data_IF_765124190482
#
_entry.id   IF_765124190482
#
_cell.length_a   1.000
_cell.length_b   1.000
_cell.length_c   1.000
_cell.angle_alpha   90.00
_cell.angle_beta   90.00
_cell.angle_gamma   90.00
#
_symmetry.space_group_name_H-M   'P 1'
#
loop_
_entity.id
_entity.type
_entity.pdbx_description
1 polymer ?
#
# COMPACT_ATOMS: atom_id res chain seq x y z
N UNK A 1 16.76 27.02 -6.22
CA UNK A 1 15.23 26.07 -5.66
C UNK A 1 15.20 24.85 -6.32
N UNK A 2 15.12 24.56 -8.10
CA UNK A 2 15.16 23.10 -8.20
C UNK A 2 16.41 22.03 -8.15
N UNK A 3 17.52 23.03 -7.72
CA UNK A 3 18.76 22.43 -6.95
C UNK A 3 18.64 21.81 -5.63
N UNK A 4 17.97 22.72 -4.52
CA UNK A 4 18.43 22.73 -3.43
C UNK A 4 16.89 21.44 -2.88
N UNK A 5 16.11 21.62 -3.77
CA UNK A 5 14.54 20.43 -3.69
C UNK A 5 15.20 19.48 -3.81
N UNK A 6 16.44 18.90 -5.02
CA UNK A 6 16.95 17.87 -5.24
C UNK A 6 18.23 17.35 -4.67
N UNK A 7 18.92 18.31 -3.99
CA UNK A 7 19.56 18.02 -2.97
C UNK A 7 19.08 17.10 -1.17
N UNK A 8 18.16 18.06 -1.54
CA UNK A 8 17.31 17.69 0.07
C UNK A 8 16.43 15.73 0.00
N UNK A 9 16.07 15.79 -1.37
CA UNK A 9 15.65 14.45 -1.51
C UNK A 9 16.38 13.59 -1.67
N UNK A 10 17.69 13.92 -1.92
CA UNK A 10 18.98 12.84 -2.11
C UNK A 10 19.26 12.70 -0.82
N UNK A 11 19.94 13.59 0.18
CA UNK A 11 20.11 13.55 1.23
C UNK A 11 18.73 12.55 2.29
N UNK A 12 17.45 12.72 2.28
CA UNK A 12 16.63 12.09 2.67
C UNK A 12 17.30 10.75 2.45
N UNK A 13 16.90 10.81 0.79
CA UNK A 13 17.28 8.96 0.39
C UNK A 13 18.21 8.54 1.40
N UNK A 14 19.40 9.09 1.25
CA UNK A 14 20.30 8.50 2.25
C UNK A 14 20.66 8.16 3.85
N UNK A 15 19.59 9.24 4.19
CA UNK A 15 19.40 9.20 5.47
C UNK A 15 18.68 7.54 5.72
N UNK A 16 17.27 7.57 5.01
CA UNK A 16 16.48 6.70 4.66
C UNK A 16 17.20 5.43 5.26
N UNK A 17 18.46 5.27 4.38
CA UNK A 17 19.15 4.21 3.48
C UNK A 17 19.73 4.10 5.13
N UNK A 18 20.66 4.86 5.65
CA UNK A 18 21.94 4.47 6.40
C UNK A 18 21.30 5.11 7.89
N UNK A 19 20.71 4.87 8.02
CA UNK A 19 19.67 5.66 9.36
C UNK A 19 18.33 5.58 9.24
N UNK A 20 17.41 4.87 9.22
CA UNK A 20 16.37 4.64 9.27
C UNK A 20 15.37 5.20 10.49
N UNK A 21 16.07 5.16 11.85
CA UNK A 21 15.91 5.58 13.02
C UNK A 21 15.92 7.32 12.84
N UNK A 22 16.58 7.74 12.16
CA UNK A 22 16.67 9.61 11.95
C UNK A 22 15.51 9.94 10.75
N UNK A 23 15.41 9.01 9.89
CA UNK A 23 14.32 9.57 8.64
C UNK A 23 12.94 9.09 8.96
N UNK A 24 12.55 8.17 10.08
CA UNK A 24 11.43 8.34 10.90
C UNK A 24 10.95 9.30 11.59
N UNK A 25 12.10 10.00 12.28
CA UNK A 25 11.63 10.89 13.26
C UNK A 25 11.78 11.63 12.50
N UNK A 26 11.77 12.01 11.85
CA UNK A 26 11.96 13.02 9.94
C UNK A 26 11.13 13.14 9.62
N UNK A 27 10.17 12.16 9.46
CA UNK A 27 8.74 11.63 8.34
C UNK A 27 7.44 12.07 9.68
N UNK A 28 7.53 11.88 10.65
CA UNK A 28 6.82 12.27 11.81
C UNK A 28 6.61 13.54 12.18
N UNK A 29 7.72 14.66 12.02
CA UNK A 29 7.83 15.32 12.48
C UNK A 29 7.47 16.62 11.12
N UNK A 30 7.61 16.10 9.82
CA UNK A 30 7.41 16.61 8.84
C UNK A 30 5.82 15.88 7.95
N UNK A 31 4.93 16.28 8.48
CA UNK A 31 3.64 15.49 7.99
C UNK A 31 3.28 16.79 6.70
N UNK A 32 3.09 15.40 5.52
CA UNK A 32 2.34 16.37 4.63
C UNK A 32 0.91 17.21 4.97
N UNK A 33 1.16 18.43 4.59
CA UNK A 33 0.07 19.49 4.87
C UNK A 33 -0.68 19.71 3.83
N UNK A 34 -0.19 19.23 2.68
CA UNK A 34 -1.15 19.76 1.49
C UNK A 34 -0.63 18.25 0.75
N UNK A 35 -2.08 17.64 0.09
CA UNK A 35 -2.39 16.34 -0.92
C UNK A 35 -2.19 16.67 -1.66
N UNK A 36 -1.27 15.77 -2.81
CA UNK A 36 -1.51 16.21 -4.49
C UNK A 36 -2.52 16.59 -5.04
N UNK A 37 -3.30 17.45 -5.57
CA UNK A 37 -4.58 17.65 -6.06
C UNK A 37 -4.38 17.10 -7.29
N UNK A 38 -6.07 16.26 -7.56
CA UNK A 38 -6.38 15.40 -8.82
C UNK A 38 -6.05 16.53 -9.68
N UNK A 39 -5.45 15.33 -11.15
CA UNK A 39 -5.44 15.97 -12.47
C UNK A 39 -6.51 15.88 -12.94
N UNK A 40 -6.68 16.32 -14.39
CA UNK A 40 -7.62 15.98 -15.20
C UNK A 40 -7.64 14.77 -15.76
N UNK A 41 -8.18 14.07 -15.35
CA UNK A 41 -8.31 12.54 -16.56
C UNK A 41 -7.59 11.55 -15.08
N UNK A 42 -7.46 12.03 -14.10
CA UNK A 42 -7.33 11.31 -13.01
C UNK A 42 -8.65 10.62 -12.24
N UNK A 43 -8.62 9.58 -11.89
CA UNK A 43 -10.01 9.57 -11.22
C UNK A 43 -10.00 7.69 -9.97
N UNK A 44 -10.63 7.94 -9.44
CA UNK A 44 -11.31 6.56 -8.51
C UNK A 44 -12.25 6.21 -8.96
N UNK A 45 -12.23 4.60 -9.31
CA UNK A 45 -13.28 4.25 -9.82
C UNK A 45 -13.72 2.69 -8.91
N UNK A 46 -15.07 2.91 -8.36
CA UNK A 46 -15.15 1.40 -7.37
C UNK A 46 -15.10 -0.12 -9.06
N UNK A 47 -14.53 -0.91 -8.19
CA UNK A 47 -14.43 -2.48 -8.80
C UNK A 47 -15.80 -2.85 -9.23
N UNK A 48 -16.37 -2.81 -9.78
CA UNK A 48 -18.15 -3.84 -9.85
C UNK A 48 -18.28 -5.01 -10.64
N UNK A 49 -17.12 -5.54 -11.50
CA UNK A 49 -17.28 -6.75 -12.70
C UNK A 49 -15.76 -7.43 -12.10
N UNK A 50 -15.84 -8.34 -12.04
CA UNK A 50 -14.79 -9.43 -12.49
C UNK A 50 -13.12 -8.88 -13.32
N UNK A 51 -13.74 -8.86 -14.35
CA UNK A 51 -12.62 -8.03 -15.14
C UNK A 51 -11.56 -7.07 -14.75
N UNK A 52 -12.18 -6.29 -13.85
CA UNK A 52 -12.03 -4.84 -13.09
C UNK A 52 -11.35 -5.50 -11.36
N UNK A 53 -11.87 -6.46 -10.98
CA UNK A 53 -11.26 -7.62 -10.01
C UNK A 53 -10.09 -8.48 -10.42
N UNK A 54 -10.24 -8.69 -11.67
CA UNK A 54 -8.60 -9.31 -12.01
C UNK A 54 -7.47 -8.16 -12.67
N UNK A 55 -7.93 -6.69 -12.89
CA UNK A 55 -6.75 -5.87 -12.85
C UNK A 55 -6.40 -5.29 -11.43
N UNK A 56 -7.40 -5.61 -10.28
CA UNK A 56 -6.86 -5.49 -9.23
C UNK A 56 -5.37 -6.61 -8.26
N UNK A 57 -6.13 -7.57 -9.18
CA UNK A 57 -5.03 -8.48 -8.84
C UNK A 57 -3.62 -9.02 -9.94
N UNK A 58 -3.95 -8.08 -10.80
CA UNK A 58 -2.97 -7.97 -11.63
C UNK A 58 -1.83 -7.28 -10.51
N UNK A 59 -2.76 -5.89 -10.19
CA UNK A 59 -1.75 -4.68 -9.64
C UNK A 59 -1.11 -5.30 -8.31
N UNK A 60 -2.29 -6.41 -7.56
CA UNK A 60 -1.45 -6.76 -6.38
C UNK A 60 -0.40 -7.84 -6.36
N UNK A 61 -0.48 -8.47 -7.66
CA UNK A 61 0.89 -9.29 -7.77
C UNK A 61 2.02 -8.81 -8.20
N UNK A 62 1.83 -7.75 -9.30
CA UNK A 62 3.06 -6.78 -9.16
C UNK A 62 3.58 -5.68 -8.02
N UNK A 63 2.61 -5.76 -7.02
CA UNK A 63 3.16 -4.90 -6.02
C UNK A 63 3.60 -5.72 -4.56
N UNK A 64 3.27 -6.98 -4.61
CA UNK A 64 3.44 -7.95 -3.67
C UNK A 64 4.89 -8.73 -4.03
N UNK A 65 5.12 -9.04 -5.49
CA UNK A 65 6.23 -9.17 -5.69
C UNK A 65 7.14 -8.31 -5.37
N UNK A 66 7.16 -7.08 -5.97
CA UNK A 66 8.40 -5.99 -4.94
C UNK A 66 8.65 -6.02 -3.83
N UNK A 67 7.81 -6.00 -2.77
CA UNK A 67 7.98 -5.79 -1.55
C UNK A 67 8.25 -6.88 -1.01
N UNK A 68 7.94 -7.96 -1.39
CA UNK A 68 8.27 -9.45 -0.66
C UNK A 68 9.60 -9.80 -1.24
N UNK A 69 10.45 -9.21 -2.40
CA UNK A 69 11.23 -9.27 -2.77
C UNK A 69 12.71 -9.60 -1.84
N UNK A 70 12.69 -8.92 -1.29
CA UNK A 70 13.67 -8.69 0.14
C UNK A 70 13.72 -10.01 1.32
N UNK A 71 13.01 -10.56 1.45
CA UNK A 71 12.18 -11.66 2.41
C UNK A 71 11.70 -13.24 1.89
N UNK A 72 11.56 -12.94 0.92
CA UNK A 72 10.90 -14.18 0.22
C UNK A 72 11.97 -14.75 -1.16
N UNK A 73 11.84 -16.02 -1.57
CA UNK A 73 12.86 -16.30 -2.67
C UNK A 73 12.26 -16.47 -3.78
N UNK A 74 12.95 -16.70 -5.26
CA UNK A 74 12.49 -16.20 -6.13
C UNK A 74 11.58 -17.36 -6.45
N UNK A 75 11.63 -18.41 -6.51
CA UNK A 75 10.28 -19.60 -6.59
C UNK A 75 8.79 -19.15 -5.85
N UNK A 76 8.90 -18.51 -4.42
CA UNK A 76 7.95 -17.95 -4.07
C UNK A 76 7.51 -17.22 -4.85
N UNK A 77 8.01 -16.06 -4.78
CA UNK A 77 8.09 -14.68 -6.18
C UNK A 77 6.86 -15.04 -7.14
N UNK A 78 7.53 -16.28 -7.81
CA UNK A 78 7.32 -16.56 -9.18
C UNK A 78 5.73 -17.24 -8.97
N UNK A 79 5.34 -17.32 -8.33
CA UNK A 79 3.26 -17.86 -8.18
C UNK A 79 3.46 -17.05 -7.55
N UNK A 80 3.64 -15.69 -7.20
CA UNK A 80 2.76 -14.54 -6.98
C UNK A 80 1.85 -13.72 -8.49
N UNK A 81 1.10 -14.61 -9.06
CA UNK A 81 0.61 -14.33 -10.16
C UNK A 81 -0.76 -13.83 -10.08
N UNK A 82 -1.46 -12.94 -10.89
CA UNK A 82 -3.01 -12.57 -10.55
C UNK A 82 -3.78 -13.60 -10.31
N UNK A 83 -3.95 -14.93 -10.91
CA UNK A 83 -4.74 -15.80 -10.73
C UNK A 83 -4.39 -16.71 -9.27
N UNK A 84 -3.06 -16.21 -8.20
CA UNK A 84 -2.97 -16.76 -7.34
C UNK A 84 -3.83 -15.50 -6.37
N UNK A 85 -3.88 -14.32 -6.55
CA UNK A 85 -4.37 -13.70 -5.79
C UNK A 85 -6.13 -13.10 -6.29
N UNK A 86 -6.53 -13.60 -6.75
CA UNK A 86 -8.08 -12.86 -7.78
C UNK A 86 -8.80 -13.67 -6.46
N UNK A 87 -8.87 -15.50 -6.21
CA UNK A 87 -9.75 -16.07 -5.05
C UNK A 87 -9.96 -15.05 -3.82
N UNK A 88 -8.90 -14.58 -3.53
CA UNK A 88 -8.53 -13.69 -1.92
C UNK A 88 -9.44 -12.52 -1.95
N UNK A 89 -9.24 -11.80 -3.13
CA UNK A 89 -10.04 -10.39 -3.67
C UNK A 89 -11.37 -10.68 -4.10
N UNK A 90 -11.72 -12.08 -4.58
CA UNK A 90 -13.16 -12.52 -4.81
C UNK A 90 -13.79 -12.73 -2.91
N UNK A 91 -12.94 -13.51 -2.17
CA UNK A 91 -13.54 -13.86 -1.01
C UNK A 91 -13.63 -12.47 0.47
N UNK A 92 -12.59 -11.81 -0.41
CA UNK A 92 -12.79 -10.13 0.51
C UNK A 92 -14.12 -9.54 0.06
N UNK A 93 -14.14 -9.11 -1.07
CA UNK A 93 -15.28 -8.52 -1.75
C UNK A 93 -16.56 -9.21 -1.39
N UNK A 94 -16.73 -10.44 -1.03
CA UNK A 94 -18.03 -10.83 -0.27
C UNK A 94 -18.19 -10.84 1.42
N UNK A 95 -17.17 -10.41 1.77
CA UNK A 95 -17.19 -10.19 3.15
C UNK A 95 -16.59 -8.41 3.50
N UNK A 96 -17.24 -7.74 2.71
CA UNK A 96 -17.02 -6.43 2.92
C UNK A 96 -16.50 -5.89 2.20
N UNK A 97 -15.30 -6.14 1.58
CA UNK A 97 -14.46 -5.24 1.45
C UNK A 97 -14.79 -4.60 -0.15
N UNK A 98 -14.69 -3.51 -0.43
CA UNK A 98 -14.74 -2.62 -1.49
C UNK A 98 -13.05 -2.08 -2.22
N UNK A 99 -12.81 -2.26 -3.46
CA UNK A 99 -12.12 -1.97 -3.73
C UNK A 99 -12.12 -1.26 -5.44
N UNK A 100 -10.91 0.05 -5.05
CA UNK A 100 -11.25 0.41 -5.96
C UNK A 100 -10.22 0.52 -7.23
N UNK A 101 -10.06 0.93 -8.28
CA UNK A 101 -9.05 1.48 -8.98
C UNK A 101 -8.46 2.86 -9.50
N UNK A 102 -7.62 3.47 -9.46
CA UNK A 102 -6.69 4.49 -9.96
C UNK A 102 -6.52 4.64 -11.10
N UNK A 103 -7.76 5.86 -11.80
CA UNK A 103 -7.02 5.52 -13.50
C UNK A 103 -6.27 6.93 -13.65
N UNK A 104 -5.52 6.97 -14.78
CA UNK A 104 -4.94 8.21 -14.90
C UNK A 104 -5.36 7.97 -16.80
N UNK A 105 -5.99 9.31 -17.34
CA UNK A 105 -7.31 8.23 -18.63
C UNK A 105 -7.44 7.14 -18.27
N UNK A 106 -7.42 6.43 -19.36
CA UNK A 106 -7.94 4.80 -19.35
C UNK A 106 -7.12 3.92 -18.77
N UNK A 107 -6.18 3.80 -18.27
CA UNK A 107 -4.91 3.24 -17.79
C UNK A 107 -5.50 3.18 -16.42
N UNK A 108 -5.15 1.88 -15.90
CA UNK A 108 -5.38 1.73 -14.08
C UNK A 108 -4.15 1.24 -14.12
N UNK A 109 -3.39 2.36 -12.99
CA UNK A 109 -2.33 2.12 -12.52
C UNK A 109 -2.37 2.43 -10.89
N UNK A 110 -3.59 2.01 -10.21
CA UNK A 110 -3.46 1.68 -9.05
C UNK A 110 -4.27 1.29 -8.34
N UNK A 111 -4.31 0.98 -7.46
CA UNK A 111 -5.11 0.38 -6.49
C UNK A 111 -5.73 0.36 -4.95
N UNK A 112 -6.98 0.12 -4.41
CA UNK A 112 -6.82 0.54 -2.78
C UNK A 112 -8.72 -0.45 -2.48
N UNK A 113 -8.23 -1.13 -1.29
CA UNK A 113 -9.34 -1.83 -0.96
C UNK A 113 -9.71 -0.73 0.36
N UNK A 114 -10.76 -1.27 0.75
CA UNK A 114 -11.47 -0.49 2.25
C UNK A 114 -12.73 -1.57 2.56
N UNK A 115 -12.79 -1.53 3.98
CA UNK A 115 -13.57 -3.06 4.71
C UNK A 115 -13.82 -1.65 5.69
N UNK A 116 -15.26 -1.48 5.21
CA UNK A 116 -16.13 -0.87 6.28
C UNK A 116 -16.95 -1.64 7.95
N UNK A 117 -16.67 -2.80 7.54
CA UNK A 117 -16.92 -3.33 8.40
C UNK A 117 -16.09 -3.11 9.59
N UNK A 118 -15.27 -3.63 9.23
CA UNK A 118 -13.53 -2.98 10.84
C UNK A 118 -13.00 -1.84 10.28
N UNK A 119 -12.84 -1.17 10.17
CA UNK A 119 -12.62 -0.05 9.68
C UNK A 119 -11.20 0.26 9.25
N UNK A 120 -10.78 -0.55 8.12
CA UNK A 120 -9.55 -0.82 7.65
C UNK A 120 -9.17 -0.34 6.04
N UNK A 121 -8.14 0.12 5.73
CA UNK A 121 -7.61 -0.12 4.60
C UNK A 121 -6.67 -0.81 4.02
N UNK A 122 -6.88 -1.13 3.09
CA UNK A 122 -5.51 -2.40 2.79
C UNK A 122 -5.70 -2.33 0.81
N UNK A 123 -4.94 -3.34 0.37
CA UNK A 123 -4.26 -3.55 -0.66
C UNK A 123 -4.07 -2.23 -1.56
N UNK A 124 -3.35 -1.05 -0.93
CA UNK A 124 -2.58 0.39 -1.79
C UNK A 124 -1.79 -0.41 -2.63
N UNK A 125 -1.60 -0.09 -3.61
CA UNK A 125 -0.41 -0.61 -4.82
C UNK A 125 -0.89 0.81 -5.61
N UNK A 126 0.70 1.00 -6.20
CA UNK A 126 0.79 1.98 -7.42
C UNK A 126 2.08 0.82 -8.48
N UNK A 127 1.44 1.38 -9.81
CA UNK A 127 2.32 0.46 -10.66
C UNK A 127 4.00 1.39 -10.21
N UNK A 128 4.78 0.50 -10.67
CA UNK A 128 6.06 0.87 -11.04
C UNK A 128 6.12 2.88 -11.85
N UNK A 129 5.41 2.16 -12.69
CA UNK A 129 5.80 3.56 -13.55
C UNK A 129 5.12 4.71 -13.66
N UNK A 130 3.64 4.80 -12.35
CA UNK A 130 2.74 5.60 -11.34
C UNK A 130 3.63 6.24 -10.40
N UNK A 131 4.27 5.46 -10.02
CA UNK A 131 5.32 5.98 -8.60
C UNK A 131 5.95 7.42 -8.61
N UNK A 132 5.61 8.09 -7.65
CA UNK A 132 6.68 9.22 -7.52
C UNK A 132 5.69 10.41 -7.63
N UNK A 133 4.51 10.15 -8.42
CA UNK A 133 3.47 11.35 -8.83
C UNK A 133 2.44 11.49 -8.01
N UNK A 134 2.55 11.04 -6.51
CA UNK A 134 1.90 11.68 -5.32
C UNK A 134 0.64 10.53 -5.32
N UNK A 135 0.71 9.19 -5.90
CA UNK A 135 -1.14 9.08 -6.19
C UNK A 135 -1.47 7.92 -4.98
N UNK A 136 -0.20 7.39 -4.58
CA UNK A 136 -0.73 6.60 -3.07
C UNK A 136 -0.79 7.84 -2.49
N UNK A 137 -0.56 8.73 -1.78
CA UNK A 137 -1.43 10.00 -0.73
C UNK A 137 -2.38 9.84 -1.31
N UNK A 138 -2.84 10.48 -2.66
CA UNK A 138 -4.21 10.55 -2.80
C UNK A 138 -5.38 9.40 -2.47
N UNK A 139 -4.69 7.85 -2.89
CA UNK A 139 -5.51 7.12 -2.73
C UNK A 139 -5.85 6.75 -1.40
N UNK A 140 -4.57 6.71 -0.75
CA UNK A 140 -4.88 6.79 0.82
C UNK A 140 -5.51 7.57 1.35
N UNK A 141 -5.77 9.04 0.85
CA UNK A 141 -6.71 10.25 1.72
C UNK A 141 -7.96 9.64 1.42
N UNK A 142 -7.79 9.48 -0.19
CA UNK A 142 -9.94 8.83 -0.74
C UNK A 142 -10.36 7.37 0.07
N UNK A 143 -9.33 6.44 0.15
CA UNK A 143 -9.55 5.49 1.00
C UNK A 143 -9.99 5.72 2.67
N UNK A 144 -9.08 6.73 3.52
CA UNK A 144 -9.71 7.33 4.49
C UNK A 144 -11.15 8.10 4.57
N UNK A 145 -11.34 8.59 3.83
CA UNK A 145 -12.74 9.36 3.46
C UNK A 145 -14.05 8.38 2.93
N UNK A 146 -13.86 7.60 2.71
CA UNK A 146 -14.90 6.27 2.99
C UNK A 146 -14.91 5.32 3.50
N UNK A 147 -14.11 5.89 5.19
CA UNK A 147 -14.20 5.01 6.07
C UNK A 147 -15.12 6.23 7.29
N UNK A 148 -15.94 7.35 6.88
CA UNK A 148 -16.30 8.38 7.68
C UNK A 148 -16.87 7.73 9.00
N UNK A 149 -17.03 6.82 9.65
CA UNK A 149 -17.47 6.03 10.70
C UNK A 149 -16.86 5.58 11.47
N UNK A 150 -15.59 6.09 10.88
CA UNK A 150 -13.92 5.21 11.94
C UNK A 150 -13.45 6.26 12.04
N UNK A 151 -12.99 6.82 13.09
CA UNK A 151 -12.26 7.79 14.29
C UNK A 151 -10.60 7.71 13.67
N UNK A 152 -10.33 6.49 13.98
CA UNK A 152 -9.05 5.71 13.71
C UNK A 152 -8.83 4.63 12.83
N UNK A 153 -9.39 4.70 11.59
CA UNK A 153 -9.02 3.46 10.92
C UNK A 153 -7.89 2.37 10.62
N UNK A 154 -7.17 1.87 10.38
CA UNK A 154 -6.85 0.91 10.66
C UNK A 154 -5.82 0.52 9.33
N UNK A 155 -4.42 -0.16 9.08
CA UNK A 155 -3.76 -0.53 8.46
C UNK A 155 -2.57 -1.29 8.95
N UNK A 156 -2.59 -2.60 7.40
CA UNK A 156 -0.96 -3.50 7.85
C UNK A 156 -0.41 -2.50 6.54
N UNK A 157 1.32 -2.91 6.85
CA UNK A 157 2.09 -2.69 6.48
C UNK A 157 3.47 -3.62 6.41
N UNK A 158 3.93 -4.26 5.40
CA UNK A 158 5.24 -4.94 5.69
C UNK A 158 6.36 -4.28 6.13
N UNK A 159 7.26 -4.62 7.03
CA UNK A 159 8.04 -4.03 7.74
C UNK A 159 9.31 -3.51 6.74
N UNK A 160 9.24 -4.75 5.49
CA UNK A 160 10.14 -4.11 4.34
C UNK A 160 10.07 -2.86 3.20
N UNK A 161 8.51 -2.31 3.52
CA UNK A 161 7.73 -1.40 2.77
C UNK A 161 8.03 0.10 3.19
N UNK A 162 9.14 0.41 3.47
CA UNK A 162 9.97 1.56 4.05
C UNK A 162 9.25 2.67 3.49
N UNK A 163 8.95 2.67 2.15
CA UNK A 163 8.34 3.68 1.26
C UNK A 163 6.98 4.06 1.72
N UNK A 164 6.26 2.63 1.84
CA UNK A 164 4.75 3.35 2.19
C UNK A 164 4.97 3.47 3.71
N UNK A 165 5.48 3.11 4.60
CA UNK A 165 5.21 2.98 6.06
C UNK A 165 5.68 4.59 6.12
N UNK A 166 7.19 5.47 5.94
CA UNK A 166 7.16 6.46 5.52
C UNK A 166 6.28 7.90 5.35
N UNK A 167 5.34 7.22 4.04
CA UNK A 167 4.17 7.73 3.53
C UNK A 167 3.56 7.99 4.25
N UNK A 168 2.90 6.57 5.03
CA UNK A 168 1.68 6.92 6.29
C UNK A 168 1.91 7.34 7.49
N UNK A 169 3.30 7.40 7.97
CA UNK A 169 3.90 8.39 9.15
C UNK A 169 3.56 9.97 9.06
N UNK A 170 4.33 10.53 7.51
CA UNK A 170 3.61 11.87 7.63
C UNK A 170 2.31 12.04 7.31
N UNK A 171 1.39 10.71 6.73
CA UNK A 171 0.00 11.19 6.57
C UNK A 171 -0.97 11.39 8.04
N UNK A 172 -0.19 11.39 8.81
CA UNK A 172 -0.71 11.06 9.94
C UNK A 172 -1.03 9.97 10.80
N UNK A 173 -0.17 8.64 10.14
CA UNK A 173 -0.83 7.00 10.61
C UNK A 173 0.61 6.75 11.36
N UNK A 174 -0.07 6.16 13.21
CA UNK A 174 1.54 5.82 13.76
C UNK A 174 1.36 4.06 13.98
N UNK A 175 2.16 3.76 14.23
CA UNK A 175 2.50 2.12 14.71
C UNK A 175 1.72 1.93 15.93
N UNK A 176 0.86 0.81 15.89
CA UNK A 176 0.13 0.38 17.29
C UNK A 176 0.65 -1.19 17.91
N UNK A 177 1.00 -1.90 16.52
CA UNK A 177 1.28 -3.03 16.90
C UNK A 177 2.10 -3.45 15.43
N UNK A 178 2.85 -4.66 15.81
CA UNK A 178 3.34 -5.53 15.00
C UNK A 178 2.96 -7.02 15.18
N UNK A 179 2.56 -7.74 13.75
CA UNK A 179 2.18 -8.83 13.50
C UNK A 179 3.16 -10.06 13.08
N UNK A 180 3.08 -11.17 12.90
CA UNK A 180 3.59 -12.01 12.37
C UNK A 180 2.55 -12.26 10.70
N UNK A 181 2.33 -12.17 9.74
CA UNK A 181 2.05 -12.14 9.00
C UNK A 181 2.86 -13.40 7.78
N UNK A 182 1.36 -14.53 7.91
CA UNK A 182 2.18 -15.79 6.95
C UNK A 182 2.24 -15.14 5.39
N UNK A 183 3.45 -14.63 4.61
CA UNK A 183 3.10 -14.72 3.37
C UNK A 183 3.17 -15.71 2.40
N UNK A 184 3.26 -17.04 2.58
CA UNK A 184 3.39 -17.67 1.61
C UNK A 184 1.74 -18.54 1.79
N UNK A 185 1.31 -19.01 0.19
CA UNK A 185 -0.19 -19.81 -0.06
C UNK A 185 -0.20 -20.71 0.58
N UNK A 186 0.68 -21.60 1.10
CA UNK A 186 1.39 -22.93 0.90
C UNK A 186 0.37 -23.11 2.08
N UNK A 187 -0.17 -24.83 1.22
CA UNK A 187 -1.06 -25.63 1.81
C UNK A 187 -0.26 -26.28 3.06
N UNK A 188 -1.29 -26.07 4.69
CA UNK A 188 -0.27 -26.84 5.43
C UNK A 188 0.53 -28.13 4.96
N UNK A 189 1.86 -28.12 5.22
CA UNK A 189 2.84 -29.27 5.28
C UNK A 189 3.66 -29.31 3.96
N UNK A 190 3.55 -28.41 2.90
CA UNK A 190 4.27 -28.29 1.58
C UNK A 190 5.43 -27.66 1.64
N UNK A 191 5.90 -26.62 2.46
CA UNK A 191 6.74 -25.66 1.89
C UNK A 191 7.34 -25.08 3.60
N UNK A 192 8.10 -24.70 3.82
CA UNK A 192 8.78 -24.03 5.27
C UNK A 192 7.47 -22.26 5.18
N UNK A 193 6.97 -22.75 6.30
CA UNK A 193 5.86 -21.39 6.00
C UNK A 193 6.81 -19.83 5.86
N UNK A 194 6.45 -18.72 4.93
CA UNK A 194 7.32 -18.10 5.27
C UNK A 194 6.21 -16.68 5.91
N UNK A 195 7.03 -16.51 6.89
CA UNK A 195 6.62 -15.02 7.82
C UNK A 195 7.34 -13.70 7.46
N UNK A 196 6.17 -12.87 7.18
CA UNK A 196 6.58 -11.64 7.39
C UNK A 196 5.97 -10.53 8.60
N UNK A 197 7.40 -9.87 9.25
CA UNK A 197 6.59 -9.04 9.97
C UNK A 197 5.92 -7.75 9.10
N UNK A 198 5.11 -7.42 9.37
CA UNK A 198 3.51 -6.57 9.31
C UNK A 198 3.16 -5.44 10.09
N UNK A 199 3.55 -4.38 10.03
CA UNK A 199 3.64 -3.70 10.82
C UNK A 199 2.07 -2.64 11.39
N UNK A 200 1.31 -2.89 12.22
CA UNK A 200 0.25 -2.71 12.34
C UNK A 200 0.25 -0.69 12.76
N UNK A 201 -0.99 0.21 12.21
CA UNK A 201 -0.83 1.21 12.05
C UNK A 201 -2.06 1.85 12.22
N UNK A 202 -2.23 3.01 12.62
CA UNK A 202 -3.79 3.53 12.98
C UNK A 202 -3.53 5.36 12.42
N UNK A 203 -4.69 5.12 11.76
CA UNK A 203 -4.85 6.93 11.83
C UNK A 203 -4.87 7.31 12.98
N UNK A 204 -4.17 8.92 13.29
CA UNK A 204 -4.31 9.69 14.10
C UNK A 204 -4.58 11.37 13.98
N UNK A 205 -4.80 11.45 12.72
CA UNK A 205 -4.65 12.78 12.44
C UNK A 205 -3.58 13.86 11.88
#
# INVERSE_FOLDING_TARGET
KKIDEWRGAQSRERTRERRPDLYDAWCESHPLTELPKWKRGENMRLVKNDEQLALCAALMAEGRRTVCAPVCDEEYLEKMTPDFWLPDLTDEKKNGWAFYLHYTKDAADGMVGVCHKIGEIGHLFVTEAARGKGYGAKMLDFARKKLPEHDHPTMGVLNTNTRAIALYKRMGWRLTGTVLHRCDPAEEGTFAAVYCEELEMQYRG
#
